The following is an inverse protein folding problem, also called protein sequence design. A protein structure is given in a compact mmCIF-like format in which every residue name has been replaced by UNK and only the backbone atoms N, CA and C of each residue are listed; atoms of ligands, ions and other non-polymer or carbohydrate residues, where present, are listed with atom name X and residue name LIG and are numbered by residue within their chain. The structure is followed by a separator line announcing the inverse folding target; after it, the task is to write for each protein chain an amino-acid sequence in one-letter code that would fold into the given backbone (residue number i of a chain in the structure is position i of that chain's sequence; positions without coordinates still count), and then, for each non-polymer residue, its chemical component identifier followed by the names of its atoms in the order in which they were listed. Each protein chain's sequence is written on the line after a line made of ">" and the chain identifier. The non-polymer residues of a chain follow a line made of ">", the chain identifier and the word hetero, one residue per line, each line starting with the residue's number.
data_IF_505098604178
#
_entry.id   IF_505098604178
#
_cell.length_a   1.000
_cell.length_b   1.000
_cell.length_c   1.000
_cell.angle_alpha   90.00
_cell.angle_beta   90.00
_cell.angle_gamma   90.00
#
_symmetry.space_group_name_H-M   'P 1'
#
loop_
_entity.id
_entity.type
_entity.pdbx_description
1 polymer ?
#
# COMPACT_ATOMS: atom_id res chain seq x y z
N UNK A 1 -4.34 -29.57 -8.12
CA UNK A 1 -4.99 -28.34 -6.70
C UNK A 1 -3.89 -27.31 -5.86
N UNK A 2 -4.33 -26.18 -6.44
CA UNK A 2 -3.65 -25.35 -6.15
C UNK A 2 -4.14 -24.14 -4.93
N UNK A 3 -4.49 -24.51 -3.64
CA UNK A 3 -4.87 -24.06 -2.54
C UNK A 3 -4.11 -22.75 -2.15
N UNK A 4 -4.02 -21.69 -2.70
CA UNK A 4 -3.80 -20.42 -1.93
C UNK A 4 -4.03 -20.49 -0.98
N UNK A 5 -3.28 -20.36 0.16
CA UNK A 5 -2.61 -20.05 2.27
C UNK A 5 -3.41 -18.80 2.22
N UNK A 6 -4.72 -18.65 2.40
CA UNK A 6 -5.35 -17.42 3.07
C UNK A 6 -4.69 -17.54 4.39
N UNK A 7 -3.57 -16.20 4.14
CA UNK A 7 -2.88 -15.97 5.10
C UNK A 7 -3.97 -15.11 5.89
N UNK A 8 -4.85 -16.00 6.76
CA UNK A 8 -5.78 -14.68 8.14
C UNK A 8 -4.81 -14.63 9.04
N UNK A 9 -3.80 -13.35 8.51
CA UNK A 9 -3.17 -12.42 9.32
C UNK A 9 -4.23 -11.70 10.38
N UNK A 10 -3.69 -11.31 11.83
CA UNK A 10 -4.53 -10.30 12.51
C UNK A 10 -4.41 -9.36 11.85
N UNK A 11 -5.74 -8.53 12.11
CA UNK A 11 -6.03 -6.98 11.27
C UNK A 11 -5.65 -6.17 12.11
N UNK A 12 -5.44 -4.83 12.27
CA UNK A 12 -5.72 -3.59 13.09
C UNK A 12 -5.78 -2.65 12.33
N UNK A 13 -6.37 -1.97 13.11
CA UNK A 13 -6.71 -0.20 12.92
C UNK A 13 -5.73 0.57 13.28
N UNK A 14 -5.29 1.11 12.34
CA UNK A 14 -4.04 2.10 12.76
C UNK A 14 -4.72 3.56 12.50
N UNK A 15 -4.78 4.78 13.34
CA UNK A 15 -4.68 6.10 13.29
C UNK A 15 -3.74 6.85 12.95
N UNK A 16 -3.96 8.02 12.35
CA UNK A 16 -2.94 8.94 12.20
C UNK A 16 -3.64 10.40 11.99
N UNK A 17 -3.81 11.08 13.19
CA UNK A 17 -4.38 11.88 13.40
C UNK A 17 -5.83 11.79 13.36
N UNK A 18 -6.56 12.36 12.34
CA UNK A 18 -8.10 12.45 12.00
C UNK A 18 -8.50 11.08 11.01
N UNK A 19 -7.54 10.54 10.86
CA UNK A 19 -7.64 8.84 9.51
C UNK A 19 -7.38 7.92 10.59
N UNK A 20 -8.36 7.18 10.11
CA UNK A 20 -8.87 5.61 10.63
C UNK A 20 -8.32 5.05 9.42
N UNK A 21 -7.29 3.98 9.48
CA UNK A 21 -7.19 2.87 8.39
C UNK A 21 -6.91 1.50 9.15
N UNK A 22 -7.54 0.36 8.19
CA UNK A 22 -7.67 -0.69 8.47
C UNK A 22 -7.04 -1.81 7.78
N UNK A 23 -6.00 -2.24 8.23
CA UNK A 23 -4.87 -3.26 7.51
C UNK A 23 -4.49 -4.06 7.79
N UNK A 24 -3.63 -5.24 7.44
CA UNK A 24 -2.93 -6.39 8.09
C UNK A 24 -2.00 -5.86 9.60
N UNK A 25 -1.95 -6.71 10.19
CA UNK A 25 -1.11 -6.09 11.27
C UNK A 25 0.24 -5.96 11.24
N UNK A 26 0.96 -6.79 9.91
CA UNK A 26 2.30 -6.77 9.78
C UNK A 26 2.77 -5.50 9.05
N UNK A 27 1.64 -5.16 8.15
CA UNK A 27 1.43 -3.98 7.67
C UNK A 27 1.55 -2.61 8.62
N UNK A 28 0.64 -2.67 9.59
CA UNK A 28 0.52 -1.60 10.66
C UNK A 28 1.32 -1.27 11.18
N UNK A 29 2.39 -2.30 11.73
CA UNK A 29 3.65 -2.13 12.74
C UNK A 29 4.52 -1.70 11.71
N UNK A 30 4.89 -1.43 10.47
CA UNK A 30 5.93 -0.71 9.77
C UNK A 30 5.04 0.63 9.76
N UNK A 31 3.77 0.87 9.82
CA UNK A 31 3.49 2.59 9.75
C UNK A 31 4.15 2.97 10.75
N UNK A 32 3.60 2.16 11.67
CA UNK A 32 4.15 2.84 13.11
C UNK A 32 5.91 3.34 13.84
N UNK A 33 6.74 2.27 12.87
CA UNK A 33 7.87 2.25 13.21
C UNK A 33 7.96 3.64 12.35
N UNK A 34 7.65 3.62 11.04
CA UNK A 34 8.01 4.78 10.07
C UNK A 34 7.14 6.48 10.91
N UNK A 35 6.38 6.60 11.55
CA UNK A 35 5.37 7.51 12.39
C UNK A 35 6.07 7.41 13.41
N UNK A 36 6.77 6.66 14.00
CA UNK A 36 7.43 7.07 15.24
C UNK A 36 8.66 8.05 15.32
N UNK A 37 9.26 8.46 14.04
CA UNK A 37 10.64 9.35 13.68
C UNK A 37 10.33 10.74 12.74
N UNK A 38 8.76 10.57 12.29
CA UNK A 38 8.21 11.09 11.85
C UNK A 38 7.52 12.85 12.22
N UNK A 39 7.93 14.22 11.68
CA UNK A 39 7.86 15.12 12.48
C UNK A 39 6.42 15.89 11.15
N UNK A 40 5.44 16.41 11.63
CA UNK A 40 4.32 16.48 10.52
C UNK A 40 5.12 18.12 10.20
N UNK A 41 4.19 18.58 9.08
CA UNK A 41 4.42 19.53 8.28
C UNK A 41 3.62 20.28 7.93
N UNK A 42 3.27 21.36 7.45
CA UNK A 42 2.45 22.30 6.89
C UNK A 42 3.00 22.58 5.38
N UNK A 43 2.13 22.52 4.50
CA UNK A 43 2.79 23.45 3.26
C UNK A 43 1.91 24.74 2.82
N UNK A 44 3.17 25.72 2.83
CA UNK A 44 2.92 26.83 2.52
C UNK A 44 3.50 27.32 1.20
N UNK A 45 2.82 28.28 0.86
CA UNK A 45 3.05 28.67 -0.84
C UNK A 45 3.60 30.03 -0.17
N UNK A 46 4.88 30.28 -0.48
CA UNK A 46 5.49 31.83 -0.24
C UNK A 46 5.94 31.88 -2.01
N UNK A 47 5.21 33.06 -2.55
CA UNK A 47 5.41 33.52 -3.82
C UNK A 47 4.98 32.28 -4.99
N UNK A 48 6.46 31.45 -5.62
CA UNK A 48 6.32 30.32 -6.32
C UNK A 48 7.11 29.32 -6.16
N UNK A 49 7.79 29.54 -4.80
CA UNK A 49 7.69 28.08 -3.95
C UNK A 49 7.04 27.49 -3.02
N UNK A 50 7.07 26.01 -3.21
CA UNK A 50 6.67 25.73 -2.20
C UNK A 50 7.18 25.14 -0.85
N UNK A 51 7.40 25.61 0.44
CA UNK A 51 7.85 25.35 1.71
C UNK A 51 7.04 24.30 1.98
N UNK A 52 7.91 23.72 3.06
CA UNK A 52 7.25 22.68 4.47
C UNK A 52 7.83 23.43 5.74
N UNK A 53 6.61 23.73 6.54
CA UNK A 53 6.82 24.06 7.81
C UNK A 53 6.90 22.58 8.54
N UNK A 54 7.49 22.77 9.46
CA UNK A 54 7.86 21.92 10.35
C UNK A 54 6.95 22.04 11.68
N UNK A 55 6.01 20.65 12.20
CA UNK A 55 5.10 20.98 13.18
C UNK A 55 5.28 20.21 14.33
N UNK A 56 4.60 19.47 15.01
CA UNK A 56 4.71 18.66 16.58
C UNK A 56 5.04 17.42 15.54
N UNK A 57 5.59 16.38 16.28
CA UNK A 57 5.56 14.95 15.99
C UNK A 57 3.55 14.47 15.41
N UNK A 58 2.86 13.41 15.00
CA UNK A 58 2.24 13.24 14.48
C UNK A 58 1.53 12.15 15.25
N UNK A 59 0.49 12.29 16.20
CA UNK A 59 -0.50 11.18 17.31
C UNK A 59 -0.79 10.30 16.29
N UNK A 60 -0.05 9.04 16.17
CA UNK A 60 -0.57 7.55 15.43
C UNK A 60 -0.33 6.41 16.91
N UNK A 61 -2.22 6.25 16.93
CA UNK A 61 -2.95 5.08 17.51
C UNK A 61 -2.48 3.51 16.93
N UNK A 62 -2.33 2.43 17.18
CA UNK A 62 -2.45 1.07 17.17
C UNK A 62 -3.17 0.04 17.83
N UNK A 63 -4.03 -0.55 17.00
CA UNK A 63 -5.26 -1.61 17.52
C UNK A 63 -5.00 -2.43 17.20
N UNK A 64 -5.09 -3.77 18.18
CA UNK A 64 -5.74 -4.76 16.93
C UNK A 64 -7.07 -5.35 16.66
N UNK A 65 -7.72 -5.49 15.55
CA UNK A 65 -8.88 -5.98 15.51
C UNK A 65 -9.31 -6.97 14.97
N UNK A 66 -9.92 -7.46 16.14
CA UNK A 66 -10.93 -9.29 15.63
C UNK A 66 -11.43 -9.37 14.54
N UNK A 67 -11.62 -10.01 13.54
CA UNK A 67 -12.30 -10.32 12.27
C UNK A 67 -14.26 -10.34 12.62
N UNK A 68 -14.79 -10.70 13.66
CA UNK A 68 -16.17 -10.44 13.60
C UNK A 68 -16.85 -8.33 14.17
N UNK A 69 -15.26 -7.97 14.16
CA UNK A 69 -15.50 -6.40 14.08
C UNK A 69 -15.47 -5.82 13.21
N UNK A 70 -15.38 -6.15 12.05
CA UNK A 70 -15.05 -5.62 10.97
C UNK A 70 -15.89 -6.07 9.72
N UNK A 71 -17.04 -5.26 9.58
CA UNK A 71 -17.84 -5.30 8.56
C UNK A 71 -17.40 -4.47 7.58
N UNK A 72 -17.54 -4.95 5.60
CA UNK A 72 -17.63 -4.68 5.14
C UNK A 72 -19.20 -4.18 3.95
N UNK A 73 -18.79 -2.87 4.16
CA UNK A 73 -20.34 -2.45 3.13
C UNK A 73 -20.33 -3.14 1.47
N UNK A 74 -21.65 -3.76 1.42
CA UNK A 74 -22.25 -3.61 0.79
C UNK A 74 -21.58 -2.94 -0.80
N UNK A 75 -21.03 -3.72 -1.70
CA UNK A 75 -20.30 -2.96 -2.99
C UNK A 75 -18.93 -2.30 -3.13
N UNK A 76 -18.28 -3.20 -2.09
CA UNK A 76 -16.71 -2.62 -1.77
C UNK A 76 -15.74 -4.16 -2.37
N UNK A 77 -15.20 -3.63 -3.04
CA UNK A 77 -14.15 -4.84 -4.31
C UNK A 77 -12.92 -4.60 -3.13
N UNK A 78 -12.49 -5.50 -2.53
CA UNK A 78 -10.91 -5.37 -2.27
C UNK A 78 -9.57 -4.23 -2.85
N UNK A 79 -8.99 -3.43 -2.43
CA UNK A 79 -7.79 -3.29 -3.37
C UNK A 79 -7.16 -4.23 -4.31
N UNK A 80 -7.35 -4.05 -5.28
CA UNK A 80 -6.39 -5.04 -6.44
C UNK A 80 -5.36 -4.93 -5.73
N UNK A 81 -5.25 -6.04 -5.22
CA UNK A 81 -3.82 -6.74 -4.91
C UNK A 81 -3.07 -6.82 -6.39
N UNK A 82 -2.09 -5.56 -6.82
CA UNK A 82 -1.29 -5.37 -8.11
C UNK A 82 -0.43 -6.61 -8.80
N UNK A 83 -1.55 -7.34 -9.57
CA UNK A 83 -0.74 -9.27 -9.98
C UNK A 83 0.53 -8.74 -10.74
N UNK A 84 1.31 -8.99 -10.10
CA UNK A 84 2.63 -8.85 -10.88
C UNK A 84 2.83 -9.37 -12.27
N UNK A 85 3.18 -8.54 -13.36
CA UNK A 85 2.86 -9.04 -14.53
C UNK A 85 4.06 -8.99 -14.82
N UNK A 86 4.49 -10.83 -15.11
CA UNK A 86 5.59 -11.35 -15.46
C UNK A 86 6.13 -10.74 -16.72
N UNK A 87 7.00 -10.64 -17.59
CA UNK A 87 6.89 -10.02 -19.31
C UNK A 87 7.11 -11.74 -19.50
N UNK A 88 6.11 -11.37 -20.66
CA UNK A 88 6.22 -13.08 -21.77
C UNK A 88 7.10 -12.18 -22.39
N UNK A 89 8.41 -13.43 -22.54
CA UNK A 89 9.62 -13.35 -23.28
C UNK A 89 8.86 -13.39 -24.82
N UNK A 90 9.13 -12.36 -25.29
CA UNK A 90 9.23 -12.67 -27.04
C UNK A 90 10.26 -13.37 -27.30
N UNK A 91 10.00 -14.85 -27.52
CA UNK A 91 10.34 -15.48 -28.56
C UNK A 91 11.03 -14.58 -30.16
N UNK A 92 11.79 -14.37 -30.61
CA UNK A 92 12.33 -13.88 -31.59
C UNK A 92 12.92 -15.02 -32.16
N UNK A 93 12.36 -15.33 -33.26
CA UNK A 93 12.79 -16.58 -34.42
C UNK A 93 13.54 -15.86 -35.52
N UNK A 94 14.70 -15.95 -35.33
CA UNK A 94 15.33 -15.49 -36.26
C UNK A 94 15.59 -16.71 -37.79
N UNK A 95 14.46 -16.60 -38.75
CA UNK A 95 14.46 -17.40 -39.47
C UNK A 95 13.87 -17.42 -41.04
N UNK A 96 13.22 -16.50 -41.87
CA UNK A 96 13.29 -15.84 -43.12
C UNK A 96 14.46 -14.89 -44.12
N UNK A 97 15.42 -15.19 -44.53
CA UNK A 97 15.74 -14.75 -45.24
C UNK A 97 15.97 -15.53 -46.27
N UNK A 98 15.06 -15.46 -47.39
CA UNK A 98 14.53 -16.07 -49.07
C UNK A 98 15.99 -15.63 -49.46
N UNK A 99 16.61 -16.60 -49.87
CA UNK A 99 17.36 -16.37 -51.63
C UNK A 99 16.63 -15.89 -52.46
N UNK A 100 17.06 -14.97 -53.10
CA UNK A 100 16.17 -14.68 -54.93
C UNK A 100 17.78 -14.96 -55.28
N UNK A 101 17.61 -15.64 -56.68
CA UNK A 101 17.79 -15.98 -57.84
C UNK A 101 18.62 -14.56 -58.56
#
# INVERSE_FOLDING_TARGET
>A
MATTKKQGGAMCRVTIGYQDFLMPADKGMRVLEAMQHAIGCDRDYVGHDEQFIAKEQPRVEFSLVRADQIRMPEGYSEPASGRKRTPRAVQVNPTRRLELK
#
